data_IF_569582134404
#
_entry.id   IF_569582134404
#
_cell.length_a   1.000
_cell.length_b   1.000
_cell.length_c   1.000
_cell.angle_alpha   90.00
_cell.angle_beta   90.00
_cell.angle_gamma   90.00
#
_symmetry.space_group_name_H-M   'P 1'
#
loop_
_entity.id
_entity.type
_entity.pdbx_description
1 polymer ?
#
# COMPACT_ATOMS: atom_id res chain seq x y z
N UNK A 1 12.35 -6.20 -6.49
CA UNK A 1 13.90 -4.98 -5.96
C UNK A 1 13.50 -4.22 -6.23
N UNK A 2 12.22 -3.32 -6.77
CA UNK A 2 11.92 -1.97 -6.53
C UNK A 2 10.88 -1.54 -5.33
N UNK A 3 10.02 -2.62 -4.79
CA UNK A 3 8.80 -2.24 -4.02
C UNK A 3 9.53 -3.16 -2.18
N UNK A 4 10.66 -3.65 -1.75
CA UNK A 4 11.11 -3.60 -1.05
C UNK A 4 12.20 -2.41 -0.75
N UNK A 5 12.37 -1.60 -1.64
CA UNK A 5 12.89 -0.09 -1.46
C UNK A 5 12.01 0.67 -0.75
N UNK A 6 10.58 0.59 -1.48
CA UNK A 6 9.63 1.92 -1.15
C UNK A 6 8.93 0.81 0.45
N UNK A 7 9.11 0.37 0.35
CA UNK A 7 8.89 -0.12 2.04
C UNK A 7 9.71 -0.04 2.92
N UNK A 8 11.05 -0.23 2.57
CA UNK A 8 11.83 0.38 3.71
C UNK A 8 12.04 2.03 3.90
N UNK A 9 11.73 2.79 2.71
CA UNK A 9 11.66 4.00 2.96
C UNK A 9 10.47 4.31 4.18
N UNK A 10 9.49 4.04 3.62
CA UNK A 10 8.27 3.95 4.45
C UNK A 10 8.78 3.75 5.83
N UNK A 11 8.84 2.64 6.25
CA UNK A 11 9.29 2.22 7.76
C UNK A 11 10.04 3.20 8.28
N UNK A 12 11.04 3.43 7.84
CA UNK A 12 12.38 4.35 8.08
C UNK A 12 11.47 5.93 7.99
N UNK A 13 10.52 6.69 7.19
CA UNK A 13 9.77 7.84 7.43
C UNK A 13 8.75 7.63 9.09
N UNK A 14 7.80 5.96 8.73
CA UNK A 14 7.16 5.86 9.65
C UNK A 14 7.65 5.68 11.35
N UNK A 15 9.32 5.23 11.75
CA UNK A 15 10.04 5.50 12.01
C UNK A 15 10.41 7.13 13.37
N UNK A 16 10.78 7.61 11.95
CA UNK A 16 11.35 9.25 12.50
C UNK A 16 9.77 9.62 12.80
N UNK A 17 8.95 9.29 12.54
CA UNK A 17 7.63 10.26 13.01
C UNK A 17 7.02 9.18 14.36
N UNK A 18 7.44 8.34 15.20
CA UNK A 18 7.08 7.35 16.10
C UNK A 18 5.45 7.26 15.32
N UNK A 19 5.58 6.72 14.47
CA UNK A 19 4.32 5.70 14.09
C UNK A 19 4.09 4.35 14.14
N UNK A 20 3.86 3.48 14.88
CA UNK A 20 4.06 2.03 15.15
C UNK A 20 3.17 1.06 13.81
N UNK A 21 3.33 1.40 12.95
CA UNK A 21 3.03 0.56 11.41
C UNK A 21 3.65 -0.52 10.93
N UNK A 22 3.26 -1.68 10.64
CA UNK A 22 3.66 -2.68 10.04
C UNK A 22 3.85 -2.66 8.45
N UNK A 23 4.42 -2.79 7.31
CA UNK A 23 4.34 -2.57 6.12
C UNK A 23 5.38 -3.57 5.49
N UNK A 24 4.63 -4.25 4.25
CA UNK A 24 5.07 -5.60 3.49
C UNK A 24 4.79 -5.06 1.99
N UNK A 25 5.57 -5.43 1.05
CA UNK A 25 5.21 -5.86 0.24
C UNK A 25 5.57 -7.61 -0.25
N UNK A 26 4.40 -7.58 -1.08
CA UNK A 26 3.58 -9.17 -0.87
C UNK A 26 3.18 -9.20 -2.31
N UNK A 27 3.20 -10.53 -3.34
CA UNK A 27 2.40 -10.50 -4.40
C UNK A 27 1.26 -10.63 -4.59
N UNK A 28 0.57 -10.19 -5.48
CA UNK A 28 -1.05 -9.49 -5.96
C UNK A 28 -1.36 -11.08 -5.60
N UNK A 29 -1.14 -12.13 -6.08
CA UNK A 29 -1.64 -13.49 -5.49
C UNK A 29 -1.74 -13.89 -3.82
N UNK A 30 -1.15 -12.91 -3.05
CA UNK A 30 -1.17 -13.29 -1.38
C UNK A 30 -2.68 -12.56 -1.36
N UNK A 31 -3.29 -11.76 -2.39
CA UNK A 31 -4.05 -10.31 -1.61
C UNK A 31 -5.09 -10.91 -0.70
N UNK A 32 -5.93 -11.89 -1.28
CA UNK A 32 -7.28 -12.54 -0.59
C UNK A 32 -6.90 -13.25 1.07
N UNK A 33 -5.42 -13.84 0.67
CA UNK A 33 -5.02 -14.04 1.77
C UNK A 33 -4.61 -13.53 3.04
N UNK A 34 -4.54 -11.88 3.03
CA UNK A 34 -3.98 -11.46 3.84
C UNK A 34 -4.76 -10.10 3.65
N UNK A 35 -6.05 -10.06 2.82
CA UNK A 35 -7.00 -9.64 3.41
C UNK A 35 -7.77 -9.03 4.67
N UNK A 36 -7.90 -10.03 5.54
CA UNK A 36 -8.06 -9.84 6.89
C UNK A 36 -6.87 -9.28 8.29
N UNK A 37 -5.71 -9.32 7.37
CA UNK A 37 -4.29 -9.54 8.45
C UNK A 37 -3.65 -7.59 8.39
N UNK A 38 -4.50 -7.24 7.41
CA UNK A 38 -4.01 -5.74 6.98
C UNK A 38 -4.95 -4.45 7.06
N UNK A 39 -4.59 -3.59 7.23
CA UNK A 39 -5.95 -2.25 7.33
C UNK A 39 -5.90 -1.70 6.33
N UNK A 40 -4.94 -1.45 5.13
CA UNK A 40 -4.64 -0.33 3.99
C UNK A 40 -3.79 -1.37 3.13
N UNK A 41 -4.14 -0.91 2.12
CA UNK A 41 -3.43 -1.80 0.57
C UNK A 41 -3.20 -0.95 -0.26
N UNK A 42 -1.82 -0.93 -1.00
CA UNK A 42 -1.44 -0.42 -2.27
C UNK A 42 -1.07 -1.06 -2.89
N UNK A 43 -1.24 -0.52 -3.88
CA UNK A 43 -1.02 -1.52 -5.69
C UNK A 43 -0.04 -0.84 -6.05
N UNK A 44 1.09 -1.27 -6.56
CA UNK A 44 2.58 -0.99 -7.10
C UNK A 44 1.65 -0.23 -8.52
N UNK A 45 2.44 0.68 -9.21
CA UNK A 45 1.59 1.35 -10.28
C UNK A 45 1.52 0.37 -11.67
N UNK A 46 2.64 -0.22 -11.61
CA UNK A 46 2.76 -1.57 -12.74
C UNK A 46 1.47 -2.59 -12.94
N UNK A 47 0.56 -2.64 -11.74
CA UNK A 47 -0.70 -3.78 -11.66
C UNK A 47 -2.01 -2.91 -11.49
N UNK A 48 -1.97 -1.64 -11.69
CA UNK A 48 -3.28 -0.82 -11.49
C UNK A 48 -4.49 -1.55 -12.42
N UNK A 49 -4.43 -2.34 -13.31
CA UNK A 49 -5.24 -3.05 -13.98
C UNK A 49 -6.48 -4.00 -13.23
N UNK A 50 -5.54 -4.34 -11.99
CA UNK A 50 -5.98 -5.50 -11.12
C UNK A 50 -7.05 -4.48 -9.83
N UNK A 51 -6.99 -3.15 -10.01
CA UNK A 51 -7.62 -2.15 -9.17
C UNK A 51 -8.52 -2.48 -8.95
N UNK A 52 -9.75 -2.51 -9.90
CA UNK A 52 -11.21 -2.85 -9.98
C UNK A 52 -11.22 -4.24 -9.36
N UNK A 53 -10.73 -5.09 -9.52
CA UNK A 53 -11.18 -6.55 -9.05
C UNK A 53 -11.04 -6.01 -7.39
N UNK A 54 -9.50 -6.00 -7.32
CA UNK A 54 -9.29 -6.31 -5.77
C UNK A 54 -10.09 -4.65 -4.92
N UNK A 55 -10.23 -3.77 -5.29
CA UNK A 55 -11.08 -3.06 -4.71
C UNK A 55 -12.91 -3.45 -4.12
N UNK A 56 -13.18 -4.07 -5.37
CA UNK A 56 -14.41 -4.49 -4.86
C UNK A 56 -14.42 -5.61 -3.35
N UNK A 57 -13.12 -6.73 -3.66
CA UNK A 57 -12.98 -7.60 -2.17
C UNK A 57 -12.57 -6.55 -1.50
N UNK A 58 -11.76 -5.54 -1.10
CA UNK A 58 -11.66 -4.73 -0.44
C UNK A 58 -12.94 -3.80 0.70
N UNK A 59 -12.96 -3.85 -0.13
CA UNK A 59 -14.57 -3.04 0.07
C UNK A 59 -15.99 -3.57 1.13
N UNK A 60 -15.73 -5.03 0.13
CA UNK A 60 -16.59 -6.16 1.33
C UNK A 60 -15.94 -6.12 3.01
N UNK A 61 -14.64 -5.88 2.60
CA UNK A 61 -13.89 -5.84 4.28
C UNK A 61 -13.64 -4.92 4.64
N UNK A 62 -14.26 -3.22 4.18
CA UNK A 62 -14.08 -2.37 4.44
C UNK A 62 -12.67 -1.82 4.87
N UNK A 63 -12.05 -2.60 3.73
CA UNK A 63 -10.26 -2.08 3.60
C UNK A 63 -10.11 -0.83 2.35
N UNK A 64 -9.88 -0.26 2.91
CA UNK A 64 -9.01 1.08 1.42
C UNK A 64 -8.09 0.40 0.75
N UNK A 65 -7.94 0.77 -0.41
CA UNK A 65 -7.39 0.40 -1.67
C UNK A 65 -7.13 1.05 -2.76
N UNK A 66 -6.16 1.74 -2.98
CA UNK A 66 -5.84 2.47 -3.86
C UNK A 66 -4.49 1.94 -5.19
N UNK A 67 -4.11 2.65 -5.88
CA UNK A 67 -2.36 2.31 -6.67
C UNK A 67 -1.34 4.01 -5.97
N UNK A 68 -0.32 3.38 -5.85
CA UNK A 68 0.90 4.05 -5.34
C UNK A 68 0.92 5.17 -6.90
N UNK A 69 1.01 6.21 -6.19
CA UNK A 69 0.99 7.28 -7.63
C UNK A 69 2.84 6.75 -8.32
N UNK A 70 3.15 7.07 -9.68
CA UNK A 70 3.99 6.31 -10.54
C UNK A 70 5.27 7.38 -10.25
N UNK A 71 5.17 8.78 -9.75
CA UNK A 71 6.41 9.03 -9.77
C UNK A 71 7.07 9.21 -8.23
N UNK A 72 5.95 9.08 -7.20
CA UNK A 72 6.13 8.78 -5.79
C UNK A 72 7.04 7.39 -5.89
N UNK A 73 6.32 6.19 -6.56
CA UNK A 73 7.14 5.03 -6.34
C UNK A 73 8.26 4.92 -7.49
N UNK A 74 8.01 5.80 -8.17
CA UNK A 74 9.91 5.76 -9.02
C UNK A 74 10.67 6.45 -8.20
N UNK A 75 10.39 7.68 -7.06
CA UNK A 75 11.48 8.57 -6.51
C UNK A 75 11.44 7.63 -5.27
N UNK A 76 10.51 6.82 -5.42
CA UNK A 76 10.94 5.97 -3.52
C UNK A 76 10.42 6.67 -2.81
N UNK A 77 9.48 7.80 -2.65
CA UNK A 77 9.48 8.20 -1.74
C UNK A 77 8.72 7.97 -0.97
N UNK A 78 8.93 7.45 0.17
CA UNK A 78 8.19 6.88 1.32
C UNK A 78 7.65 7.41 2.17
N UNK A 79 7.91 8.85 2.53
CA UNK A 79 7.15 9.85 3.29
C UNK A 79 5.52 9.83 2.83
N UNK A 80 5.49 10.42 1.47
CA UNK A 80 4.75 10.59 0.62
C UNK A 80 3.03 9.22 0.49
N UNK A 81 4.08 8.14 0.51
CA UNK A 81 3.56 6.85 0.42
C UNK A 81 2.42 6.64 1.27
N UNK A 82 3.56 6.82 2.88
CA UNK A 82 3.02 6.71 4.09
C UNK A 82 1.78 8.10 4.25
N UNK A 83 1.84 8.96 4.10
CA UNK A 83 0.86 9.82 4.26
C UNK A 83 -0.20 9.51 3.18
N UNK A 84 -0.38 9.17 2.13
CA UNK A 84 -1.51 8.28 1.10
C UNK A 84 -1.55 7.35 1.80
N UNK A 85 -1.11 6.36 2.41
CA UNK A 85 -2.00 5.37 2.83
C UNK A 85 -2.70 5.50 4.35
N UNK A 86 -2.12 6.42 5.07
CA UNK A 86 -2.58 6.97 6.19
C UNK A 86 -4.10 7.90 6.33
N UNK A 87 -4.23 8.08 4.73
CA UNK A 87 -5.24 9.49 4.57
C UNK A 87 -6.41 8.42 3.69
N UNK A 88 -5.76 7.43 3.25
CA UNK A 88 -6.99 6.54 1.84
C UNK A 88 -8.11 5.91 3.42
N UNK A 89 -9.60 6.36 2.29
CA UNK A 89 -10.40 5.92 2.95
C UNK A 89 -11.34 5.01 1.92
N UNK A 90 -11.66 4.14 2.52
CA UNK A 90 -12.81 2.82 1.93
C UNK A 90 -13.73 4.06 0.72
N UNK A 91 -13.44 3.75 -0.46
CA UNK A 91 -14.32 4.42 -1.32
C UNK A 91 -15.28 3.19 -1.89
#
# INVERSE_FOLDING_TARGET
MSTSMVVKKMKESAAKRNIEVEIEAVSTARFNELLDSYDVFLLGPQVKFQLKEFQAKAKEKNKPLDVIDFKDYGMMNGEKILDFALNLKVQ
#
